data_IF_165475664030
#
_entry.id   IF_165475664030
#
_cell.length_a   1.000
_cell.length_b   1.000
_cell.length_c   1.000
_cell.angle_alpha   90.00
_cell.angle_beta   90.00
_cell.angle_gamma   90.00
#
_symmetry.space_group_name_H-M   'P 1'
#
loop_
_entity.id
_entity.type
_entity.pdbx_description
1 polymer ?
#
# COMPACT_ATOMS: atom_id res chain seq x y z
N UNK A 1 -50.81 -4.40 -57.91
CA UNK A 1 -50.14 -4.62 -56.39
C UNK A 1 -48.79 -4.43 -55.91
N UNK A 2 -48.22 -3.12 -55.52
CA UNK A 2 -47.10 -3.08 -55.34
C UNK A 2 -46.20 -4.06 -54.05
N UNK A 3 -45.13 -4.48 -54.64
CA UNK A 3 -44.39 -5.63 -54.16
C UNK A 3 -43.35 -4.61 -52.84
N UNK A 4 -43.13 -5.12 -52.11
CA UNK A 4 -42.68 -4.57 -51.21
C UNK A 4 -41.55 -5.04 -50.78
N UNK A 5 -40.34 -5.05 -50.67
CA UNK A 5 -39.12 -6.08 -50.42
C UNK A 5 -38.53 -4.97 -49.08
N UNK A 6 -38.31 -5.69 -48.11
CA UNK A 6 -38.07 -5.44 -47.22
C UNK A 6 -36.36 -5.42 -47.16
N UNK A 7 -35.78 -4.04 -47.21
CA UNK A 7 -34.71 -4.08 -47.03
C UNK A 7 -33.81 -4.50 -45.43
N UNK A 8 -33.59 -5.57 -45.05
CA UNK A 8 -33.12 -6.02 -43.84
C UNK A 8 -31.46 -5.05 -43.24
N UNK A 9 -31.68 -4.02 -42.32
CA UNK A 9 -30.27 -3.57 -42.19
C UNK A 9 -29.98 -3.76 -41.28
N UNK A 10 -28.89 -4.69 -41.42
CA UNK A 10 -27.68 -5.48 -40.40
C UNK A 10 -26.75 -4.53 -39.66
N UNK A 11 -26.76 -3.93 -38.59
CA UNK A 11 -26.43 -2.97 -37.77
C UNK A 11 -25.38 -4.16 -36.79
N UNK A 12 -24.29 -4.08 -37.36
CA UNK A 12 -23.37 -4.75 -36.84
C UNK A 12 -22.42 -3.96 -35.68
N UNK A 13 -22.82 -3.93 -35.00
CA UNK A 13 -22.55 -3.76 -33.32
C UNK A 13 -21.50 -4.31 -33.15
N UNK A 14 -20.09 -3.64 -33.24
CA UNK A 14 -18.72 -4.21 -33.16
C UNK A 14 -18.47 -3.43 -31.76
N UNK A 15 -18.62 -4.42 -30.91
CA UNK A 15 -18.68 -4.83 -29.33
C UNK A 15 -17.32 -4.68 -29.10
N UNK A 16 -17.32 -3.33 -28.53
CA UNK A 16 -15.52 -3.01 -28.27
C UNK A 16 -15.41 -4.07 -26.79
N UNK A 17 -14.74 -4.92 -26.29
CA UNK A 17 -14.75 -5.41 -25.41
C UNK A 17 -13.36 -4.85 -24.62
N UNK A 18 -13.50 -3.89 -24.12
CA UNK A 18 -12.27 -3.50 -22.98
C UNK A 18 -11.51 -4.27 -22.51
N UNK A 19 -10.92 -4.78 -22.97
CA UNK A 19 -9.70 -5.51 -22.37
C UNK A 19 -9.40 -5.00 -20.75
N UNK A 20 -9.37 -5.80 -19.95
CA UNK A 20 -9.17 -4.89 -18.60
C UNK A 20 -7.98 -5.31 -18.61
N UNK A 21 -7.15 -4.25 -18.80
CA UNK A 21 -5.31 -4.28 -18.63
C UNK A 21 -5.18 -4.69 -16.89
N UNK A 22 -4.38 -5.84 -17.40
CA UNK A 22 -3.64 -6.17 -16.27
C UNK A 22 -3.35 -5.22 -14.74
N UNK A 23 -3.26 -5.52 -13.60
CA UNK A 23 -2.72 -4.43 -12.73
C UNK A 23 -1.11 -4.69 -12.91
N UNK A 24 -0.58 -4.09 -13.23
CA UNK A 24 0.52 -3.76 -13.18
C UNK A 24 1.79 -2.89 -11.98
N UNK A 25 1.71 -4.28 -11.11
CA UNK A 25 2.43 -3.81 -9.38
C UNK A 25 4.19 -3.40 -10.17
N UNK A 26 4.26 -2.63 -9.69
CA UNK A 26 5.88 -2.25 -9.39
C UNK A 26 6.60 -2.80 -7.91
N UNK A 27 7.25 -3.60 -8.29
CA UNK A 27 8.11 -4.24 -6.95
C UNK A 27 9.25 -3.22 -6.72
N UNK A 28 9.10 -2.82 -5.04
CA UNK A 28 9.85 -1.79 -4.62
C UNK A 28 11.05 -2.35 -3.61
N UNK A 29 11.80 -3.48 -4.02
CA UNK A 29 12.11 -4.15 -3.35
C UNK A 29 13.25 -5.37 -4.41
N UNK A 30 12.54 -5.39 -5.63
CA UNK A 30 12.73 -6.29 -6.60
C UNK A 30 14.40 -6.51 -6.76
N UNK A 31 15.54 -5.60 -6.53
CA UNK A 31 16.61 -4.96 -6.69
C UNK A 31 17.45 -5.50 -5.73
N UNK A 32 16.89 -5.49 -4.32
CA UNK A 32 17.56 -5.05 -2.91
C UNK A 32 18.38 -3.98 -2.77
N UNK A 33 18.01 -2.77 -2.77
CA UNK A 33 18.57 -1.55 -3.16
C UNK A 33 17.97 -0.54 -2.49
N UNK A 34 18.69 0.34 -1.40
CA UNK A 34 17.97 1.56 -0.98
C UNK A 34 18.01 2.74 -2.05
N UNK A 35 18.60 2.16 -2.91
CA UNK A 35 18.21 3.71 -4.31
C UNK A 35 16.54 4.01 -4.48
N UNK A 36 15.47 3.21 -3.91
CA UNK A 36 13.99 3.58 -3.88
C UNK A 36 13.30 4.17 -2.99
N UNK A 37 14.46 4.56 -1.69
CA UNK A 37 14.08 5.08 -0.36
C UNK A 37 15.19 6.11 -0.18
N UNK A 38 14.44 6.94 0.59
CA UNK A 38 15.07 8.59 1.23
C UNK A 38 15.04 8.47 2.50
N UNK A 39 15.83 9.06 3.35
CA UNK A 39 15.35 9.72 4.60
C UNK A 39 14.39 10.97 5.06
N UNK A 40 13.85 11.06 6.10
CA UNK A 40 12.85 12.24 5.63
C UNK A 40 13.35 13.73 5.49
N UNK A 41 14.77 13.50 5.44
CA UNK A 41 15.53 14.80 5.42
C UNK A 41 16.20 14.96 3.54
N UNK A 42 15.23 13.99 2.77
CA UNK A 42 16.01 13.84 1.68
C UNK A 42 16.93 13.33 1.02
N UNK A 43 17.94 13.01 1.99
CA UNK A 43 19.08 11.94 1.75
C UNK A 43 18.85 10.81 1.57
N UNK A 44 20.15 10.15 0.68
CA UNK A 44 20.01 8.52 0.18
C UNK A 44 19.92 7.82 1.88
N UNK A 45 19.05 6.56 1.94
CA UNK A 45 19.57 5.66 2.79
C UNK A 45 20.95 5.33 3.29
N UNK A 46 21.96 5.56 3.82
CA UNK A 46 23.04 4.83 3.75
C UNK A 46 23.55 3.63 4.89
N UNK A 47 22.57 4.36 6.17
CA UNK A 47 22.70 3.63 7.52
C UNK A 47 21.31 3.17 8.11
N UNK A 48 20.81 2.27 9.16
CA UNK A 48 20.20 1.61 9.96
C UNK A 48 19.19 1.09 8.73
N UNK A 49 18.92 0.86 7.78
CA UNK A 49 18.25 0.10 6.99
C UNK A 49 19.43 -0.75 6.21
N UNK A 50 19.00 -2.45 5.85
CA UNK A 50 19.64 -2.61 4.68
C UNK A 50 18.94 -4.22 4.20
N UNK A 51 19.13 -4.84 3.38
CA UNK A 51 18.76 -6.23 2.95
C UNK A 51 19.07 -7.73 4.10
N UNK A 52 18.22 -8.26 4.14
CA UNK A 52 18.86 -9.41 4.69
C UNK A 52 19.05 -10.57 3.37
N UNK A 53 19.88 -11.41 3.80
CA UNK A 53 20.19 -12.47 2.90
C UNK A 53 18.55 -13.33 1.70
N UNK A 54 17.84 -13.31 2.55
CA UNK A 54 16.27 -13.47 2.08
C UNK A 54 15.84 -12.36 0.84
N UNK A 55 16.03 -11.02 0.99
CA UNK A 55 15.73 -10.38 0.43
C UNK A 55 14.97 -9.83 1.08
N UNK A 56 14.60 -8.95 2.16
CA UNK A 56 13.28 -8.51 2.78
C UNK A 56 14.52 -7.28 3.12
N UNK A 57 13.67 -5.93 3.53
CA UNK A 57 14.11 -4.82 3.95
C UNK A 57 13.86 -5.22 5.09
N UNK A 58 15.50 -4.65 6.39
CA UNK A 58 14.46 -4.26 7.51
C UNK A 58 15.80 -3.50 8.33
N UNK A 59 15.37 -2.66 9.41
CA UNK A 59 15.58 -2.06 10.59
C UNK A 59 17.41 -2.70 11.18
N UNK A 60 18.15 -2.44 10.51
CA UNK A 60 19.50 -2.86 11.51
C UNK A 60 19.52 -1.70 13.09
N UNK A 61 19.21 -2.44 13.92
CA UNK A 61 19.36 -1.67 14.86
C UNK A 61 18.31 -0.82 15.32
N UNK A 62 19.14 0.96 14.97
CA UNK A 62 18.58 1.90 15.07
C UNK A 62 18.41 2.71 13.13
N UNK A 63 17.47 3.31 13.26
CA UNK A 63 17.68 4.28 12.18
C UNK A 63 16.27 4.96 11.73
N UNK A 64 16.12 6.17 11.08
CA UNK A 64 14.97 7.09 10.96
C UNK A 64 13.77 6.23 10.11
N UNK A 65 12.63 6.85 9.70
CA UNK A 65 11.88 6.35 8.84
C UNK A 65 12.41 6.44 7.69
N UNK A 66 12.10 5.60 6.60
CA UNK A 66 12.62 6.02 5.10
C UNK A 66 10.77 6.29 4.10
N UNK A 67 11.18 6.95 3.00
CA UNK A 67 10.37 7.25 2.69
C UNK A 67 10.71 6.49 0.93
N UNK A 68 9.60 6.54 0.00
CA UNK A 68 9.52 6.39 -1.16
C UNK A 68 10.05 7.58 -1.76
N UNK A 69 10.95 6.95 -3.03
CA UNK A 69 11.31 8.46 -3.62
C UNK A 69 10.11 8.73 -4.80
N UNK A 70 9.38 7.50 -5.14
CA UNK A 70 8.28 8.14 -5.63
C UNK A 70 6.96 8.41 -5.25
N UNK A 71 6.05 9.37 -5.50
CA UNK A 71 4.77 9.46 -4.48
C UNK A 71 3.72 9.02 -5.58
N UNK A 72 3.08 8.32 -4.61
CA UNK A 72 1.80 7.87 -5.41
C UNK A 72 0.45 8.21 -4.82
N UNK A 73 -0.33 8.52 -5.97
CA UNK A 73 -1.99 8.77 -5.72
C UNK A 73 -2.98 7.96 -5.33
N UNK A 74 -3.10 7.07 -6.63
CA UNK A 74 -4.41 6.05 -6.40
C UNK A 74 -3.20 4.94 -6.38
N UNK A 75 -3.08 3.61 -5.54
CA UNK A 75 -2.35 3.16 -5.30
C UNK A 75 -3.34 1.33 -5.13
N UNK A 76 -2.66 0.02 -5.18
CA UNK A 76 -3.06 -0.83 -4.22
C UNK A 76 -1.44 -1.13 -3.72
N UNK A 77 -1.69 -1.65 -2.37
CA UNK A 77 -0.37 -1.65 -1.52
C UNK A 77 -0.61 -3.29 -1.52
N UNK A 78 0.58 -4.08 -1.69
CA UNK A 78 0.69 -5.57 -1.51
C UNK A 78 2.08 -5.48 -0.45
N UNK A 79 2.58 -6.02 0.70
CA UNK A 79 3.61 -6.07 1.43
C UNK A 79 3.67 -7.61 2.46
N UNK A 80 4.33 -8.08 2.86
CA UNK A 80 4.49 -9.14 3.83
C UNK A 80 5.50 -8.69 4.94
N UNK A 81 5.27 -8.54 6.17
CA UNK A 81 6.25 -8.39 7.11
C UNK A 81 6.27 -9.02 8.45
N UNK A 82 7.66 -9.06 8.75
CA UNK A 82 7.76 -9.59 10.14
C UNK A 82 8.42 -8.69 11.51
N UNK A 83 8.39 -9.10 12.26
CA UNK A 83 8.70 -8.42 13.48
C UNK A 83 9.17 -8.93 14.47
N UNK A 84 10.06 -8.39 15.55
CA UNK A 84 10.68 -9.18 16.55
C UNK A 84 10.00 -8.58 17.55
N UNK A 85 9.86 -9.58 18.70
CA UNK A 85 9.18 -9.38 20.30
C UNK A 85 9.33 -7.69 20.37
N UNK A 86 8.15 -7.40 20.79
CA UNK A 86 8.03 -5.87 21.23
C UNK A 86 8.23 -4.91 20.26
N UNK A 87 8.48 -5.13 19.12
CA UNK A 87 8.66 -4.75 17.92
C UNK A 87 7.47 -3.70 17.59
N UNK A 88 7.33 -2.61 17.08
CA UNK A 88 6.42 -1.40 16.82
C UNK A 88 6.98 -1.00 15.28
N UNK A 89 6.60 -0.22 14.56
CA UNK A 89 6.73 -0.21 12.67
C UNK A 89 4.98 0.09 12.38
N UNK A 90 5.37 0.60 11.02
CA UNK A 90 4.37 0.73 10.77
C UNK A 90 4.46 1.27 9.01
N UNK A 91 3.39 1.04 8.39
CA UNK A 91 3.28 1.61 6.61
C UNK A 91 2.40 3.08 7.25
N UNK A 92 3.17 4.03 6.72
CA UNK A 92 2.22 5.32 6.47
C UNK A 92 2.57 5.55 4.78
N UNK A 93 1.40 6.17 4.74
CA UNK A 93 0.75 6.08 2.92
C UNK A 93 -0.16 7.75 3.29
N UNK A 94 0.15 8.25 1.58
CA UNK A 94 -0.20 9.90 1.53
C UNK A 94 0.66 10.81 2.23
N UNK A 95 1.55 10.29 2.28
CA UNK A 95 2.33 11.39 3.89
C UNK A 95 3.02 12.82 3.36
N UNK A 96 3.02 13.89 3.86
CA UNK A 96 3.24 15.08 3.87
C UNK A 96 4.39 15.68 4.77
N UNK A 97 4.77 16.52 4.35
CA UNK A 97 5.54 17.20 5.90
C UNK A 97 5.22 18.54 6.58
N UNK A 98 4.73 17.90 7.59
CA UNK A 98 4.26 19.13 8.31
C UNK A 98 5.43 19.63 9.58
N UNK A 99 5.94 20.73 9.00
CA UNK A 99 7.07 21.57 9.94
C UNK A 99 7.82 20.33 9.91
N UNK A 100 8.44 19.69 10.91
CA UNK A 100 9.67 18.69 10.40
C UNK A 100 9.36 17.70 10.42
N UNK A 101 8.06 16.98 10.95
CA UNK A 101 7.42 15.69 10.55
C UNK A 101 6.71 15.14 9.86
N UNK A 102 7.16 14.01 8.95
CA UNK A 102 6.45 13.37 8.22
C UNK A 102 5.19 12.89 8.47
N UNK A 103 3.93 13.45 8.08
CA UNK A 103 2.65 12.72 8.87
C UNK A 103 1.44 12.32 7.79
N UNK A 104 0.83 10.80 7.96
CA UNK A 104 -0.14 10.33 7.42
C UNK A 104 -0.67 9.25 7.82
N UNK A 105 -2.07 8.81 7.40
CA UNK A 105 -2.56 7.37 7.81
C UNK A 105 -1.38 6.65 7.91
N UNK A 106 -1.69 5.45 8.97
CA UNK A 106 -0.74 4.53 8.96
C UNK A 106 -1.30 3.04 9.15
N UNK A 107 -0.71 2.09 8.65
CA UNK A 107 -1.74 0.62 9.03
C UNK A 107 -0.17 0.64 9.88
N UNK A 108 -0.77 0.38 10.88
CA UNK A 108 0.04 0.02 12.25
C UNK A 108 0.37 -1.37 12.16
N UNK A 109 1.70 -2.09 12.46
CA UNK A 109 2.49 -3.06 12.42
C UNK A 109 3.44 -3.08 14.07
N UNK A 110 2.55 -3.85 14.81
CA UNK A 110 3.59 -4.33 16.11
C UNK A 110 3.04 -5.63 16.68
N UNK A 111 3.88 -5.70 17.97
CA UNK A 111 3.62 -7.26 18.91
C UNK A 111 2.40 -6.51 19.65
N UNK A 112 1.24 -7.11 19.04
CA UNK A 112 0.05 -6.49 20.32
C UNK A 112 -0.08 -7.30 21.68
N UNK A 113 0.66 -8.70 21.52
CA UNK A 113 0.38 -9.52 22.82
C UNK A 113 1.56 -8.58 23.94
N UNK A 114 2.47 -7.95 23.58
CA UNK A 114 3.53 -6.57 24.44
C UNK A 114 2.62 -5.99 25.43
N UNK A 115 1.55 -5.38 24.58
CA UNK A 115 0.90 -4.18 25.06
C UNK A 115 -0.21 -4.75 25.19
N UNK A 116 -0.96 -5.58 26.05
CA UNK A 116 -2.40 -5.65 25.88
C UNK A 116 -3.22 -4.90 26.67
N UNK A 117 -2.78 -3.54 27.35
CA UNK A 117 -3.41 -2.34 27.57
C UNK A 117 -4.06 -1.54 26.81
N UNK A 118 -3.47 -1.43 25.61
CA UNK A 118 -3.75 -0.44 24.37
C UNK A 118 -5.30 -0.21 23.62
N UNK A 119 -5.71 0.71 23.23
CA UNK A 119 -6.79 0.55 22.63
C UNK A 119 -6.45 -0.32 21.40
N UNK A 120 -8.13 -0.71 21.15
CA UNK A 120 -7.85 -1.78 19.96
C UNK A 120 -7.96 -1.22 18.68
N UNK A 121 -7.58 0.65 18.69
CA UNK A 121 -7.55 1.37 17.87
C UNK A 121 -5.89 1.72 16.94
N UNK A 122 -5.23 0.66 18.77
CA UNK A 122 -3.76 0.79 17.99
C UNK A 122 -2.91 -0.46 18.54
N UNK A 123 -3.63 -1.38 17.67
CA UNK A 123 -3.19 -2.72 17.15
C UNK A 123 -3.00 -2.92 16.03
N UNK A 124 -2.10 -3.99 15.41
CA UNK A 124 -1.63 -4.12 14.09
C UNK A 124 -3.25 -4.62 13.21
N UNK A 125 -2.80 -3.91 12.07
CA UNK A 125 -3.57 -3.43 10.56
C UNK A 125 -4.90 -2.61 11.12
N UNK A 126 -4.48 -1.97 12.21
CA UNK A 126 -5.83 -0.56 12.72
C UNK A 126 -5.10 0.20 11.62
N UNK A 127 -6.26 1.49 11.11
CA UNK A 127 -6.18 2.93 11.13
C UNK A 127 -5.32 3.32 12.07
N UNK A 128 -3.87 3.50 12.73
CA UNK A 128 -3.36 4.11 13.84
C UNK A 128 -4.16 5.08 14.48
N UNK A 129 -4.59 5.00 15.75
CA UNK A 129 -5.22 5.58 16.34
C UNK A 129 -6.63 6.27 16.23
N UNK A 130 -7.18 6.20 14.73
CA UNK A 130 -8.52 6.26 14.22
C UNK A 130 -9.62 5.60 14.18
N UNK A 131 -9.22 3.95 13.66
CA UNK A 131 -9.97 2.72 13.22
C UNK A 131 -9.04 1.76 13.55
N UNK A 132 -10.14 0.88 14.74
CA UNK A 132 -9.54 -0.34 14.92
C UNK A 132 -10.04 -0.96 13.45
N UNK A 133 -9.63 -2.30 13.64
CA UNK A 133 -9.27 -3.18 12.70
C UNK A 133 -10.88 -3.72 12.48
N UNK A 134 -11.54 -4.51 13.13
CA UNK A 134 -13.27 -4.72 13.39
C UNK A 134 -13.72 -3.81 12.98
N UNK A 135 -13.47 -2.50 11.86
CA UNK A 135 -14.80 -1.54 12.02
C UNK A 135 -14.96 -2.10 10.59
N UNK A 136 -16.65 -2.10 10.13
CA UNK A 136 -16.78 -2.41 8.74
C UNK A 136 -16.59 -1.33 8.05
N UNK A 137 -15.86 -0.65 7.99
CA UNK A 137 -14.73 0.67 6.76
C UNK A 137 -14.03 -0.56 6.37
N UNK A 138 -13.42 -1.60 6.89
CA UNK A 138 -12.63 -2.33 6.23
C UNK A 138 -12.85 -3.77 5.84
N UNK A 139 -14.52 -4.14 5.80
CA UNK A 139 -15.54 -4.91 5.12
C UNK A 139 -15.56 -4.55 3.41
N UNK A 140 -14.58 -5.04 2.49
CA UNK A 140 -14.47 -5.10 1.75
C UNK A 140 -15.71 -5.48 0.51
N UNK A 141 -17.38 -4.74 0.75
CA UNK A 141 -18.61 -5.27 0.39
C UNK A 141 -18.59 -4.58 -1.35
N UNK A 142 -17.77 -5.40 -2.39
CA UNK A 142 -18.31 -5.30 -3.50
C UNK A 142 -19.48 -5.63 -3.32
N UNK A 143 -20.47 -4.74 -4.11
CA UNK A 143 -21.55 -5.13 -4.81
C UNK A 143 -21.05 -5.93 -6.32
N UNK A 144 -21.37 -6.84 -6.35
CA UNK A 144 -21.15 -8.06 -7.65
C UNK A 144 -21.58 -7.20 -8.67
#
# INVERSE_FOLDING_TARGET
MKSFIPVLVLCIIVGIAGHAVAQNYTNLLQDKSLRHWTLPNGNPVEEGWSFDPDGALHLVGKGDNILTQGEYQNFDLWFDFRISEKGNSGIKYRVQKYETSWLGPEYQIQDDAAFPNQEAKHNTASLYDLVDRSNSIFERRYLP
#
